data_IF_008656178943
#
_entry.id   IF_008656178943
#
_cell.length_a   1.000
_cell.length_b   1.000
_cell.length_c   1.000
_cell.angle_alpha   90.00
_cell.angle_beta   90.00
_cell.angle_gamma   90.00
#
_symmetry.space_group_name_H-M   'P 1'
#
loop_
_entity.id
_entity.type
_entity.pdbx_description
1 polymer ?
#
# COMPACT_ATOMS: atom_id res chain seq x y z
N UNK A 1 57.93 -51.25 -9.31
CA UNK A 1 59.38 -50.92 -9.38
C UNK A 1 59.20 -49.47 -8.87
N UNK A 2 59.33 -49.66 -7.65
CA UNK A 2 60.95 -50.06 -6.54
C UNK A 2 62.00 -49.14 -7.18
N UNK A 3 62.91 -48.50 -6.04
CA UNK A 3 63.92 -47.93 -6.02
C UNK A 3 63.70 -46.02 -6.23
N UNK A 4 64.06 -45.25 -4.73
CA UNK A 4 65.18 -44.86 -4.56
C UNK A 4 66.14 -43.15 -5.43
N UNK A 5 66.20 -42.37 -4.79
CA UNK A 5 67.26 -42.25 -3.77
C UNK A 5 67.29 -41.24 -2.89
N UNK A 6 67.79 -41.26 -1.86
CA UNK A 6 68.13 -40.29 -1.01
C UNK A 6 69.55 -39.29 -1.27
N UNK A 7 69.67 -38.18 -1.16
CA UNK A 7 70.77 -37.71 -0.35
C UNK A 7 71.86 -37.26 -0.50
N UNK A 8 72.79 -36.34 -0.63
CA UNK A 8 73.85 -35.57 -0.36
C UNK A 8 73.75 -34.31 -0.67
N UNK A 9 73.90 -33.06 0.46
CA UNK A 9 75.09 -32.67 1.08
C UNK A 9 75.39 -31.61 -0.04
N UNK A 10 76.34 -30.65 0.41
CA UNK A 10 76.04 -29.55 1.65
C UNK A 10 77.12 -28.75 1.21
N UNK A 11 76.89 -27.25 1.44
CA UNK A 11 77.65 -26.02 1.79
C UNK A 11 78.48 -25.35 0.62
N UNK A 12 78.33 -24.39 0.02
CA UNK A 12 78.97 -23.20 -0.24
C UNK A 12 78.53 -21.99 -0.04
N UNK A 13 78.77 -21.06 0.44
CA UNK A 13 78.90 -19.22 -0.14
C UNK A 13 77.65 -18.70 0.85
N UNK A 14 78.28 -18.50 2.24
CA UNK A 14 77.98 -17.06 2.42
C UNK A 14 79.28 -16.64 2.00
N UNK A 15 78.51 -15.16 1.47
CA UNK A 15 79.54 -13.77 1.34
C UNK A 15 78.49 -12.61 0.37
N UNK A 16 78.55 -11.46 0.41
CA UNK A 16 78.28 -10.71 -0.28
C UNK A 16 76.70 -10.59 -1.05
N UNK A 17 76.04 -9.93 -0.35
CA UNK A 17 74.93 -8.91 -0.65
C UNK A 17 74.27 -8.51 0.28
N UNK A 18 74.83 -7.31 0.97
CA UNK A 18 74.00 -6.95 2.55
C UNK A 18 73.89 -5.20 2.00
N UNK A 19 73.58 -5.23 0.62
CA UNK A 19 73.93 -3.55 0.38
C UNK A 19 72.52 -3.31 -0.80
N UNK A 20 71.88 -4.25 -1.53
CA UNK A 20 70.58 -3.63 -2.39
C UNK A 20 69.13 -3.58 -1.95
N UNK A 21 68.84 -3.98 -0.69
CA UNK A 21 67.60 -4.50 -0.70
C UNK A 21 66.88 -3.37 0.78
N UNK A 22 67.33 -2.45 0.46
CA UNK A 22 66.38 -1.24 1.16
C UNK A 22 65.54 -0.18 0.55
N UNK A 23 65.19 -0.75 -0.41
CA UNK A 23 63.93 0.11 -1.31
C UNK A 23 62.90 -1.06 -2.10
N UNK A 24 61.88 -2.02 -1.29
CA UNK A 24 61.47 -2.81 -1.39
C UNK A 24 59.53 -2.44 -1.03
N UNK A 25 59.27 -1.46 -1.93
CA UNK A 25 58.31 -1.45 -2.33
C UNK A 25 57.16 -1.70 -0.66
N UNK A 26 57.06 -0.24 -0.39
CA UNK A 26 55.82 0.33 0.38
C UNK A 26 54.50 0.41 -1.20
N UNK A 27 54.43 -0.92 -1.30
CA UNK A 27 53.27 -0.73 -2.27
C UNK A 27 52.37 -1.59 -1.90
N UNK A 28 51.96 -1.96 -0.98
CA UNK A 28 50.58 -2.54 -0.48
C UNK A 28 49.12 -2.02 -0.41
N UNK A 29 49.46 -1.30 -1.51
CA UNK A 29 47.88 -0.88 -1.99
C UNK A 29 47.20 -1.62 -2.89
N UNK A 30 47.34 -2.73 -2.38
CA UNK A 30 46.30 -4.22 -3.26
C UNK A 30 45.07 -3.78 -2.96
N UNK A 31 43.93 -3.93 -3.62
CA UNK A 31 42.42 -3.30 -2.98
C UNK A 31 42.28 -4.37 -1.65
N UNK A 32 41.75 -3.02 -0.71
CA UNK A 32 41.34 -3.85 0.20
C UNK A 32 40.56 -4.71 0.64
N UNK A 33 40.64 -6.25 1.13
CA UNK A 33 38.89 -7.15 0.63
C UNK A 33 37.80 -6.81 1.44
N UNK A 34 37.10 -5.71 0.44
CA UNK A 34 35.83 -5.93 0.80
C UNK A 34 35.25 -6.59 2.22
N UNK A 35 35.13 -5.70 3.48
CA UNK A 35 34.78 -6.19 4.35
C UNK A 35 33.56 -7.47 4.35
N UNK A 36 33.09 -8.22 5.20
CA UNK A 36 32.21 -8.99 5.14
C UNK A 36 31.12 -7.97 5.36
N UNK A 37 31.42 -7.88 6.51
CA UNK A 37 29.61 -6.73 6.91
C UNK A 37 29.48 -5.57 5.89
N UNK A 38 30.43 -5.37 4.94
CA UNK A 38 30.12 -4.45 3.25
C UNK A 38 29.78 -5.24 2.48
N UNK A 39 29.73 -5.94 2.02
CA UNK A 39 28.99 -6.78 1.26
C UNK A 39 27.34 -7.22 1.70
N UNK A 40 27.26 -7.27 2.87
CA UNK A 40 25.68 -7.60 3.80
C UNK A 40 25.12 -6.35 3.69
N UNK A 41 25.83 -4.94 3.87
CA UNK A 41 24.89 -3.84 3.53
C UNK A 41 24.60 -3.58 2.35
N UNK A 42 25.47 -3.88 1.43
CA UNK A 42 25.61 -3.59 -0.22
C UNK A 42 24.40 -4.96 -0.77
N UNK A 43 24.34 -5.68 0.07
CA UNK A 43 23.15 -6.88 -0.10
C UNK A 43 21.78 -6.41 -0.49
N UNK A 44 21.57 -5.28 1.13
CA UNK A 44 20.61 -4.70 1.76
C UNK A 44 20.31 -3.46 1.14
N UNK A 45 21.37 -2.48 0.59
CA UNK A 45 20.94 -1.66 -0.31
C UNK A 45 20.53 -2.14 -1.68
N UNK A 46 20.66 -3.09 -2.24
CA UNK A 46 19.95 -3.85 -3.58
C UNK A 46 18.38 -4.07 -3.32
N UNK A 47 18.08 -3.22 -1.98
CA UNK A 47 16.47 -3.20 -2.29
C UNK A 47 16.20 -1.95 -3.37
N UNK A 48 16.89 -0.92 -3.02
CA UNK A 48 16.45 0.52 -3.60
C UNK A 48 17.02 0.40 -4.97
N UNK A 49 15.75 1.40 -5.29
CA UNK A 49 15.96 1.79 -7.17
C UNK A 49 17.19 2.00 -7.43
N UNK A 50 17.63 1.14 -9.03
CA UNK A 50 19.47 1.36 -9.45
C UNK A 50 19.53 2.83 -9.55
N UNK A 51 18.57 3.73 -10.19
CA UNK A 51 18.87 5.19 -10.39
C UNK A 51 19.58 5.85 -8.78
N UNK A 52 18.44 5.32 -7.75
CA UNK A 52 18.93 6.17 -6.45
C UNK A 52 20.33 5.25 -6.01
N UNK A 53 20.75 4.37 -6.16
CA UNK A 53 21.70 3.30 -5.76
C UNK A 53 23.12 3.94 -6.85
N UNK A 54 23.12 4.30 -8.01
CA UNK A 54 24.07 5.12 -8.65
C UNK A 54 24.88 5.92 -7.96
N UNK A 55 24.16 6.86 -7.59
CA UNK A 55 24.43 7.92 -6.69
C UNK A 55 24.78 8.08 -5.30
N UNK A 56 24.10 7.18 -4.57
CA UNK A 56 24.10 7.37 -3.16
C UNK A 56 24.24 5.98 -2.42
N UNK A 57 24.75 4.69 -3.31
CA UNK A 57 25.35 3.26 -2.46
C UNK A 57 26.38 3.75 -1.25
N UNK A 58 27.88 4.31 -2.40
CA UNK A 58 28.79 4.80 -1.68
C UNK A 58 28.86 5.19 -0.42
N UNK A 59 28.35 6.50 -0.57
CA UNK A 59 28.21 7.39 0.89
C UNK A 59 27.02 6.58 1.85
N UNK A 60 26.02 5.84 1.59
CA UNK A 60 25.23 4.88 2.30
C UNK A 60 26.30 4.15 3.02
N UNK A 61 26.71 3.07 2.01
CA UNK A 61 27.70 2.04 2.93
C UNK A 61 28.66 2.99 3.74
N UNK A 62 29.28 3.50 3.39
CA UNK A 62 30.46 4.48 4.44
C UNK A 62 29.75 4.93 5.70
N UNK A 63 28.84 5.53 5.59
CA UNK A 63 28.30 6.13 6.42
C UNK A 63 27.51 4.84 7.80
N UNK A 64 27.11 3.49 7.18
CA UNK A 64 26.24 2.29 8.08
C UNK A 64 27.73 1.99 8.37
N UNK A 65 28.99 1.59 7.52
CA UNK A 65 29.78 0.98 8.31
C UNK A 65 30.70 1.88 9.06
N UNK A 66 30.44 3.20 9.22
CA UNK A 66 30.88 4.15 10.33
C UNK A 66 30.25 4.26 11.43
N UNK A 67 28.79 4.13 11.65
CA UNK A 67 27.97 3.57 12.03
C UNK A 67 27.72 2.52 12.77
N UNK A 68 28.25 1.43 12.49
CA UNK A 68 28.41 -0.05 12.63
C UNK A 68 29.88 0.01 14.09
N UNK A 69 30.63 0.69 13.79
CA UNK A 69 32.27 0.92 14.10
C UNK A 69 33.08 -0.61 13.70
N UNK A 70 34.37 -0.50 13.89
CA UNK A 70 35.14 -1.38 13.62
C UNK A 70 34.84 -2.57 14.63
N UNK A 71 34.23 -3.77 13.93
CA UNK A 71 33.97 -4.85 14.29
C UNK A 71 34.29 -5.87 13.64
N UNK A 72 35.44 -6.52 13.99
CA UNK A 72 36.30 -7.97 13.71
C UNK A 72 35.77 -8.49 12.54
N UNK A 73 36.00 -9.22 11.08
CA UNK A 73 34.78 -9.91 10.57
C UNK A 73 34.70 -11.33 10.97
N UNK A 74 35.63 -11.45 11.89
CA UNK A 74 35.70 -13.07 12.61
C UNK A 74 34.07 -13.03 13.45
N UNK A 75 34.25 -12.12 13.96
CA UNK A 75 32.75 -11.98 14.57
C UNK A 75 31.24 -12.05 13.94
N UNK A 76 31.48 -12.02 12.64
CA UNK A 76 30.16 -12.19 11.76
C UNK A 76 29.28 -11.34 11.76
N UNK A 77 29.65 -9.82 11.65
CA UNK A 77 29.12 -8.82 11.83
C UNK A 77 27.90 -8.59 11.01
N UNK A 78 26.47 -8.41 11.76
CA UNK A 78 25.00 -8.56 10.58
C UNK A 78 24.86 -7.08 10.79
N UNK A 79 23.77 -6.46 9.39
CA UNK A 79 22.90 -5.76 9.85
C UNK A 79 22.07 -5.51 10.43
N UNK A 80 21.79 -4.55 11.37
CA UNK A 80 20.82 -4.23 12.46
C UNK A 80 19.50 -4.73 11.79
N UNK A 81 18.49 -4.59 12.38
CA UNK A 81 16.84 -5.03 11.73
C UNK A 81 16.76 -3.69 11.54
N UNK A 82 16.84 -2.64 12.32
CA UNK A 82 16.60 -1.21 12.53
C UNK A 82 17.02 -0.37 10.82
N UNK A 83 18.43 -1.08 10.65
CA UNK A 83 19.21 -0.51 9.36
C UNK A 83 17.82 -1.21 8.13
N UNK A 84 18.05 -2.44 8.37
CA UNK A 84 17.47 -3.19 7.13
C UNK A 84 15.38 -2.35 7.18
N UNK A 85 15.29 -1.94 8.09
CA UNK A 85 14.03 -1.24 8.06
C UNK A 85 13.71 -0.05 7.42
N UNK A 86 14.85 0.89 8.04
CA UNK A 86 14.86 1.74 7.35
C UNK A 86 15.49 1.76 5.88
N UNK A 87 16.30 1.32 5.21
CA UNK A 87 16.61 0.95 4.36
C UNK A 87 15.24 0.49 3.37
N UNK A 88 14.41 -0.35 3.92
CA UNK A 88 13.39 -1.06 3.06
C UNK A 88 12.24 0.49 3.44
N UNK A 89 12.22 1.14 4.03
CA UNK A 89 10.76 2.48 4.10
C UNK A 89 11.53 3.59 3.58
N UNK A 90 13.36 3.78 2.95
CA UNK A 90 13.51 4.27 2.05
C UNK A 90 12.96 3.84 0.62
N UNK A 91 13.55 2.48 0.56
CA UNK A 91 13.14 1.96 -0.91
C UNK A 91 11.82 2.60 -1.31
N UNK A 92 11.16 2.40 -0.39
CA UNK A 92 9.62 2.16 -0.56
C UNK A 92 8.75 3.45 -0.60
N UNK A 93 9.64 5.02 0.08
CA UNK A 93 9.48 6.21 0.00
C UNK A 93 9.90 6.52 -1.23
N UNK A 94 11.54 6.29 -2.56
CA UNK A 94 11.70 6.64 -3.69
C UNK A 94 10.99 6.12 -4.89
N UNK A 95 10.57 4.68 -4.09
CA UNK A 95 9.56 4.36 -5.15
C UNK A 95 7.76 5.02 -5.77
N UNK A 96 7.60 5.70 -4.50
CA UNK A 96 6.59 6.23 -4.14
C UNK A 96 6.41 7.85 -4.43
N UNK A 97 7.60 7.99 -5.47
CA UNK A 97 7.53 9.76 -5.64
C UNK A 97 8.56 10.50 -4.70
N UNK A 98 9.49 9.54 -4.11
CA UNK A 98 10.17 10.56 -2.86
C UNK A 98 11.57 11.35 -3.87
N UNK A 99 12.42 11.90 -3.27
CA UNK A 99 13.56 12.52 -3.75
C UNK A 99 14.26 11.48 -4.59
N UNK A 100 15.10 11.78 -5.64
CA UNK A 100 15.41 10.94 -6.61
C UNK A 100 14.31 9.75 -7.52
N UNK A 101 13.51 10.36 -7.04
CA UNK A 101 12.13 9.28 -8.00
C UNK A 101 12.57 9.64 -9.38
N UNK A 102 12.39 8.55 -10.62
CA UNK A 102 11.94 8.81 -11.54
C UNK A 102 11.00 9.64 -12.14
N UNK A 103 10.22 10.05 -13.17
CA UNK A 103 8.93 10.87 -13.56
C UNK A 103 7.60 9.44 -13.12
N UNK A 104 8.03 8.01 -13.65
CA UNK A 104 6.98 6.63 -13.46
C UNK A 104 6.92 6.22 -11.94
N UNK A 105 7.73 6.68 -11.54
CA UNK A 105 7.77 6.14 -10.00
C UNK A 105 6.63 7.46 -9.17
N UNK A 106 7.58 8.72 -9.57
CA UNK A 106 6.26 9.63 -9.25
C UNK A 106 4.82 9.55 -9.27
N UNK A 107 4.59 9.28 -10.61
CA UNK A 107 3.34 8.37 -11.19
C UNK A 107 2.33 7.61 -10.50
N UNK A 108 3.11 6.36 -10.34
CA UNK A 108 2.82 5.30 -8.92
C UNK A 108 2.94 5.72 -7.77
N UNK A 109 3.49 6.65 -7.05
CA UNK A 109 3.36 7.52 -5.76
C UNK A 109 2.12 8.48 -5.55
N UNK A 110 1.65 9.12 -7.08
CA UNK A 110 0.46 9.66 -7.22
C UNK A 110 -0.60 8.91 -7.18
N UNK A 111 -0.66 7.74 -7.84
CA UNK A 111 -1.74 7.08 -7.60
C UNK A 111 -2.23 6.48 -6.86
N UNK A 112 -1.19 6.33 -5.78
CA UNK A 112 -1.14 5.56 -4.70
C UNK A 112 -1.69 6.65 -3.41
N UNK A 113 -1.31 7.76 -3.55
CA UNK A 113 -2.22 9.14 -2.66
C UNK A 113 -3.60 8.98 -3.32
N UNK A 114 -3.92 8.97 -4.76
CA UNK A 114 -5.22 8.70 -5.40
C UNK A 114 -6.32 7.99 -4.96
N UNK A 115 -5.62 6.69 -4.72
CA UNK A 115 -6.08 5.47 -3.82
C UNK A 115 -6.74 5.23 -2.60
N UNK A 116 -5.66 6.13 -1.78
CA UNK A 116 -6.11 6.32 -0.17
C UNK A 116 -7.42 7.80 0.04
N UNK A 117 -7.44 8.42 -1.10
CA UNK A 117 -8.05 9.50 -1.07
C UNK A 117 -9.77 9.33 -1.54
N UNK A 118 -9.46 8.11 -2.67
CA UNK A 118 -10.75 7.86 -3.39
C UNK A 118 -11.32 6.44 -2.31
N UNK A 119 -10.62 5.47 -1.64
CA UNK A 119 -10.58 4.88 -0.56
C UNK A 119 -11.72 5.29 0.83
N UNK A 120 -10.60 5.98 1.45
CA UNK A 120 -11.22 6.83 2.34
C UNK A 120 -11.79 7.50 2.29
N UNK A 121 -12.30 8.01 1.10
CA UNK A 121 -13.75 8.80 0.51
C UNK A 121 -14.94 8.12 0.24
N UNK A 122 -14.81 6.91 -0.06
CA UNK A 122 -15.97 5.83 -0.25
C UNK A 122 -15.61 4.88 1.38
N UNK A 123 -15.15 4.46 1.78
CA UNK A 123 -15.16 4.36 3.22
C UNK A 123 -16.08 5.47 4.22
N UNK A 124 -15.68 6.68 4.05
CA UNK A 124 -15.86 7.76 4.65
C UNK A 124 -17.88 7.92 4.40
N UNK A 125 -18.03 7.87 2.88
CA UNK A 125 -18.95 7.65 2.50
C UNK A 125 -20.28 6.74 3.06
N UNK A 126 -19.67 5.55 2.91
CA UNK A 126 -20.76 4.64 3.77
C UNK A 126 -20.96 4.68 5.03
N UNK A 127 -19.71 5.61 6.11
CA UNK A 127 -19.99 5.60 7.30
C UNK A 127 -20.86 6.64 7.72
N UNK A 128 -20.86 7.55 7.13
CA UNK A 128 -22.07 8.37 6.82
C UNK A 128 -23.17 7.94 6.81
N UNK A 129 -23.43 6.96 5.54
CA UNK A 129 -24.86 6.99 5.49
C UNK A 129 -25.23 5.65 6.42
N UNK A 130 -24.58 5.18 7.30
CA UNK A 130 -24.33 4.27 8.57
C UNK A 130 -24.88 4.70 9.51
N UNK A 131 -24.44 6.18 9.86
CA UNK A 131 -24.63 7.24 10.60
C UNK A 131 -26.09 7.55 10.67
N UNK A 132 -26.28 8.06 9.33
CA UNK A 132 -27.72 8.78 8.99
C UNK A 132 -29.11 7.88 9.20
N UNK A 133 -28.10 6.06 8.82
CA UNK A 133 -29.34 5.08 9.30
C UNK A 133 -29.62 4.76 10.65
N UNK A 134 -28.51 5.30 11.34
CA UNK A 134 -28.62 5.16 13.17
C UNK A 134 -29.59 6.27 13.35
N UNK A 135 -28.99 7.11 12.98
CA UNK A 135 -30.28 8.59 13.85
C UNK A 135 -31.03 8.56 13.06
N UNK A 136 -31.60 8.08 11.82
CA UNK A 136 -33.03 8.35 11.21
C UNK A 136 -34.00 7.11 11.94
N UNK A 137 -33.23 6.14 12.27
CA UNK A 137 -33.89 5.04 12.41
C UNK A 137 -34.46 4.83 13.96
N UNK A 138 -33.79 5.13 14.59
CA UNK A 138 -33.23 5.14 15.88
C UNK A 138 -33.35 4.00 16.59
N UNK A 139 -34.33 2.70 15.79
CA UNK A 139 -34.50 1.17 16.22
C UNK A 139 -33.24 0.33 16.61
N UNK A 140 -32.06 0.99 16.00
CA UNK A 140 -30.82 0.41 15.74
C UNK A 140 -30.21 0.19 17.40
N UNK A 141 -30.18 1.31 18.22
CA UNK A 141 -30.07 1.37 19.34
C UNK A 141 -30.56 0.79 20.26
N UNK A 142 -32.01 0.19 20.51
CA UNK A 142 -32.89 -0.61 21.24
C UNK A 142 -32.14 -1.91 20.52
N UNK A 143 -31.46 -2.20 19.39
CA UNK A 143 -31.68 -3.76 18.64
C UNK A 143 -29.76 -3.67 19.41
N UNK A 144 -28.73 -3.06 19.22
CA UNK A 144 -27.68 -2.90 20.19
C UNK A 144 -27.33 -3.92 21.70
N UNK A 145 -28.32 -4.26 22.06
CA UNK A 145 -28.64 -5.07 22.83
C UNK A 145 -28.59 -4.03 24.32
N UNK A 146 -28.82 -5.13 25.71
CA UNK A 146 -28.99 -4.71 26.94
C UNK A 146 -27.75 -3.65 26.91
N UNK A 147 -27.94 -2.33 27.77
CA UNK A 147 -26.62 -1.49 28.27
C UNK A 147 -24.89 -1.95 28.36
N UNK A 148 -25.45 -3.16 28.95
CA UNK A 148 -23.75 -3.45 29.59
C UNK A 148 -23.63 -4.72 28.29
N UNK A 149 -24.17 -5.18 27.74
CA UNK A 149 -23.71 -6.51 26.86
C UNK A 149 -22.76 -6.16 26.01
N UNK A 150 -21.79 -6.93 25.28
CA UNK A 150 -20.49 -7.13 24.44
C UNK A 150 -21.17 -6.51 23.15
N UNK A 151 -22.41 -6.81 22.64
CA UNK A 151 -23.42 -6.55 21.47
C UNK A 151 -23.37 -4.77 21.53
N UNK A 152 -23.89 -4.35 22.56
CA UNK A 152 -23.66 -2.95 22.73
C UNK A 152 -22.36 -1.93 22.73
N UNK A 153 -21.26 -2.88 23.49
CA UNK A 153 -19.87 -2.00 23.20
C UNK A 153 -19.30 -2.28 21.45
N UNK A 154 -19.49 -3.40 20.61
CA UNK A 154 -18.96 -3.49 19.33
C UNK A 154 -20.17 -2.55 18.84
N UNK A 155 -21.13 -2.39 18.58
CA UNK A 155 -21.99 -1.51 18.35
C UNK A 155 -21.49 0.28 18.29
N UNK A 156 -21.07 0.10 19.69
CA UNK A 156 -20.59 1.70 20.00
C UNK A 156 -19.52 1.49 19.20
N UNK A 157 -18.58 0.79 19.23
CA UNK A 157 -16.77 0.76 18.60
C UNK A 157 -17.18 0.79 17.43
N UNK A 158 -18.03 0.27 16.97
CA UNK A 158 -18.47 0.10 15.07
C UNK A 158 -19.04 2.00 14.22
N UNK A 159 -19.60 2.48 15.66
CA UNK A 159 -19.64 4.05 15.65
C UNK A 159 -18.73 5.04 15.40
N UNK A 160 -17.89 4.66 16.44
CA UNK A 160 -16.94 5.28 16.50
C UNK A 160 -15.75 5.00 15.78
N UNK A 161 -15.65 3.78 15.26
CA UNK A 161 -14.91 3.59 14.09
C UNK A 161 -15.32 4.66 12.69
N UNK A 162 -17.03 4.60 12.36
CA UNK A 162 -17.17 5.37 11.39
C UNK A 162 -17.15 6.91 11.28
N UNK A 163 -17.28 7.25 12.20
CA UNK A 163 -16.62 8.77 12.86
C UNK A 163 -14.91 8.82 12.43
N UNK A 164 -14.22 8.15 13.26
CA UNK A 164 -13.14 8.01 12.81
C UNK A 164 -12.35 8.05 11.45
N UNK A 165 -13.28 7.19 10.48
CA UNK A 165 -13.38 7.19 8.60
C UNK A 165 -13.90 8.99 8.82
N UNK A 166 -14.56 9.04 8.64
CA UNK A 166 -15.29 10.64 8.08
C UNK A 166 -14.00 11.58 8.65
N UNK A 167 -13.89 11.41 9.70
CA UNK A 167 -12.66 12.74 10.46
C UNK A 167 -11.03 12.51 9.63
N UNK A 168 -11.16 11.23 9.27
CA UNK A 168 -9.81 11.04 8.59
C UNK A 168 -10.00 11.27 6.80
N UNK A 169 -10.72 11.34 6.31
CA UNK A 169 -11.02 11.81 4.96
C UNK A 169 -11.16 13.27 5.43
N UNK A 170 -11.85 13.54 5.97
CA UNK A 170 -11.58 15.51 6.23
C UNK A 170 -10.56 15.71 6.49
N UNK A 171 -9.98 15.19 7.54
CA UNK A 171 -8.46 15.50 7.45
C UNK A 171 -7.38 15.35 6.54
N UNK A 172 -7.47 14.49 5.72
CA UNK A 172 -6.69 14.42 4.76
C UNK A 172 -6.60 15.48 3.58
N UNK A 173 -8.65 15.35 3.23
CA UNK A 173 -8.31 16.51 2.70
C UNK A 173 -8.15 17.90 2.28
N UNK A 174 -8.30 18.48 3.77
CA UNK A 174 -7.72 19.37 4.53
C UNK A 174 -6.20 19.89 4.77
N UNK A 175 -5.57 18.48 4.28
CA UNK A 175 -4.36 18.81 3.95
C UNK A 175 -3.44 18.31 5.77
N UNK A 176 -4.11 17.87 7.00
CA UNK A 176 -3.30 17.80 7.73
C UNK A 176 -3.64 15.70 7.92
N UNK A 177 -2.36 15.35 7.52
CA UNK A 177 -2.41 14.36 7.02
C UNK A 177 -1.93 13.25 8.73
N UNK A 178 -1.21 13.95 9.32
CA UNK A 178 -1.38 13.33 10.85
C UNK A 178 -1.82 12.70 11.74
N UNK A 179 -3.08 13.64 11.42
CA UNK A 179 -4.50 13.81 12.20
C UNK A 179 -5.27 12.45 11.02
N UNK A 180 -5.27 12.56 10.02
CA UNK A 180 -5.73 11.79 9.09
C UNK A 180 -5.28 10.36 9.44
N UNK A 181 -3.90 10.01 9.90
CA UNK A 181 -3.69 8.60 9.86
C UNK A 181 -3.90 8.45 11.02
N UNK A 182 -3.68 9.10 12.36
CA UNK A 182 -4.43 8.74 13.37
C UNK A 182 -5.47 8.23 13.07
N UNK A 183 -6.46 8.97 12.55
CA UNK A 183 -8.23 9.05 12.60
C UNK A 183 -8.34 7.47 12.08
N UNK A 184 -7.59 7.21 10.63
CA UNK A 184 -7.75 6.32 9.64
C UNK A 184 -7.24 4.83 10.68
N UNK A 185 -6.37 4.84 11.36
CA UNK A 185 -5.56 3.80 12.28
C UNK A 185 -6.48 3.23 13.30
N UNK A 186 -7.34 4.63 14.08
CA UNK A 186 -7.84 4.29 15.58
C UNK A 186 -9.70 3.90 14.60
N UNK A 187 -10.09 4.06 13.39
CA UNK A 187 -11.05 3.78 12.94
C UNK A 187 -11.26 2.13 12.25
N UNK A 188 -9.85 1.70 12.33
CA UNK A 188 -9.39 0.26 11.64
C UNK A 188 -9.30 -0.62 12.76
N UNK A 189 -9.04 -0.30 14.36
CA UNK A 189 -8.95 -0.81 15.36
C UNK A 189 -10.21 -1.96 15.25
N UNK A 190 -11.38 -1.43 15.59
CA UNK A 190 -12.21 -2.82 15.96
C UNK A 190 -12.44 -3.85 15.25
N UNK A 191 -12.36 -3.33 14.15
CA UNK A 191 -12.20 -4.48 12.89
C UNK A 191 -11.76 -5.26 12.67
N UNK A 192 -10.03 -4.73 12.78
CA UNK A 192 -8.93 -5.78 13.18
C UNK A 192 -8.79 -6.61 14.65
N UNK A 193 -9.70 -6.71 15.30
CA UNK A 193 -9.70 -6.83 16.67
C UNK A 193 -10.76 -7.81 16.53
N UNK A 194 -11.43 -7.58 16.00
CA UNK A 194 -12.63 -9.03 15.77
C UNK A 194 -12.04 -10.00 14.90
N UNK A 195 -11.23 -9.50 13.56
CA UNK A 195 -10.51 -10.24 12.89
C UNK A 195 -9.94 -11.39 13.34
N UNK A 196 -9.12 -10.95 14.54
CA UNK A 196 -7.94 -11.50 15.23
C UNK A 196 -8.82 -12.15 16.39
N UNK A 197 -9.53 -11.72 16.88
CA UNK A 197 -10.79 -12.73 17.68
C UNK A 197 -10.99 -13.66 17.29
N UNK A 198 -11.58 -13.38 15.43
CA UNK A 198 -11.99 -14.91 14.84
C UNK A 198 -11.05 -15.82 14.83
N UNK A 199 -10.14 -15.80 14.21
CA UNK A 199 -8.68 -16.21 13.81
C UNK A 199 -8.49 -16.84 14.97
N UNK A 200 -8.43 -16.32 16.14
CA UNK A 200 -7.81 -17.33 17.53
C UNK A 200 -8.69 -18.05 18.00
N UNK A 201 -10.35 -17.87 17.73
CA UNK A 201 -11.11 -18.60 18.59
C UNK A 201 -11.38 -20.14 17.73
N UNK A 202 -11.60 -19.60 16.09
CA UNK A 202 -12.24 -20.62 15.45
C UNK A 202 -10.96 -21.13 14.04
N UNK A 203 -9.20 -20.79 14.50
CA UNK A 203 -8.37 -21.15 13.70
C UNK A 203 -8.31 -20.53 12.22
N UNK A 204 -7.33 -20.90 11.50
CA UNK A 204 -7.60 -20.53 9.88
C UNK A 204 -8.77 -21.21 9.23
N UNK A 205 -9.13 -22.64 9.70
CA UNK A 205 -10.35 -23.65 9.07
C UNK A 205 -11.33 -22.42 9.06
N UNK A 206 -11.56 -21.81 10.43
CA UNK A 206 -12.33 -21.02 10.76
C UNK A 206 -12.47 -19.47 10.35
N UNK A 207 -11.37 -19.33 9.52
CA UNK A 207 -11.00 -18.04 8.26
C UNK A 207 -12.53 -17.62 7.92
N UNK A 208 -12.99 -16.02 8.02
CA UNK A 208 -14.14 -15.68 7.41
C UNK A 208 -14.63 -15.86 5.70
N UNK A 209 -15.56 -15.89 5.34
CA UNK A 209 -15.96 -16.06 4.44
C UNK A 209 -14.77 -15.36 3.16
N UNK A 210 -14.77 -15.37 1.70
CA UNK A 210 -13.66 -14.61 0.77
C UNK A 210 -14.63 -13.78 0.63
N UNK A 211 -16.06 -13.22 1.08
CA UNK A 211 -16.62 -12.18 1.13
C UNK A 211 -16.00 -11.01 2.38
N UNK A 212 -15.25 -11.49 3.67
CA UNK A 212 -15.47 -10.65 4.21
C UNK A 212 -14.10 -10.34 4.69
N UNK A 213 -13.22 -11.54 3.80
CA UNK A 213 -11.86 -11.01 3.70
C UNK A 213 -11.61 -9.92 2.32
N UNK A 214 -12.13 -10.37 1.60
CA UNK A 214 -12.77 -8.76 0.12
C UNK A 214 -13.05 -7.12 0.99
N UNK A 215 -14.21 -7.56 2.24
CA UNK A 215 -14.58 -6.60 2.91
C UNK A 215 -13.47 -5.76 3.90
N UNK A 216 -12.57 -6.95 4.48
CA UNK A 216 -11.40 -6.38 5.68
C UNK A 216 -10.36 -5.89 4.22
N UNK A 217 -10.20 -6.05 3.00
CA UNK A 217 -8.96 -5.50 1.95
C UNK A 217 -9.30 -4.34 1.48
N UNK A 218 -11.31 -4.14 1.92
CA UNK A 218 -11.62 -2.76 0.90
C UNK A 218 -11.40 -1.84 2.38
N UNK A 219 -11.07 -2.30 3.87
CA UNK A 219 -10.96 -1.28 4.62
C UNK A 219 -9.62 -1.51 5.22
N UNK A 220 -8.66 -2.03 5.18
CA UNK A 220 -7.25 -2.01 4.96
C UNK A 220 -6.49 -1.56 3.85
N UNK A 221 -7.06 -1.24 2.84
CA UNK A 221 -5.91 -0.81 1.63
C UNK A 221 -6.04 0.86 1.94
N UNK A 222 -7.04 1.00 1.58
CA UNK A 222 -6.46 3.10 1.89
C UNK A 222 -6.09 3.00 3.23
N UNK A 223 -5.99 2.80 3.92
CA UNK A 223 -5.19 3.21 5.54
C UNK A 223 -3.98 2.95 5.16
N UNK A 224 -3.63 2.22 4.19
CA UNK A 224 -2.27 1.38 3.99
C UNK A 224 -2.22 2.35 3.11
N UNK A 225 -2.38 2.48 2.00
CA UNK A 225 -1.90 3.55 1.46
C UNK A 225 -2.06 5.00 1.60
N UNK A 226 -2.90 5.50 2.67
CA UNK A 226 -3.10 6.62 3.17
C UNK A 226 -1.20 6.92 4.00
N UNK A 227 -1.00 5.89 4.46
CA UNK A 227 0.70 5.76 5.37
C UNK A 227 1.49 5.35 4.55
N UNK A 228 1.51 5.10 3.06
CA UNK A 228 2.41 4.63 2.46
C UNK A 228 2.83 6.15 1.34
N UNK A 229 1.50 6.31 0.95
CA UNK A 229 1.75 7.62 -0.21
C UNK A 229 1.82 9.09 0.50
N UNK A 230 1.67 9.27 1.90
CA UNK A 230 1.91 10.61 2.42
C UNK A 230 3.07 10.71 3.27
N UNK A 231 4.12 10.28 3.21
CA UNK A 231 5.15 10.26 3.68
C UNK A 231 5.89 11.92 3.65
N UNK A 232 6.86 12.09 4.95
CA UNK A 232 7.41 13.68 4.67
C UNK A 232 7.75 14.34 3.80
N UNK A 233 7.91 13.69 2.85
CA UNK A 233 8.96 14.73 1.45
C UNK A 233 7.44 14.81 0.95
N UNK A 234 6.27 14.74 1.05
CA UNK A 234 5.27 15.03 0.27
C UNK A 234 4.70 16.45 1.08
N UNK A 235 4.35 17.37 0.00
CA UNK A 235 3.03 18.59 0.82
C UNK A 235 1.83 18.36 0.29
N UNK A 236 1.09 18.06 1.43
CA UNK A 236 -0.13 17.47 0.81
C UNK A 236 -0.97 18.68 0.59
N UNK A 237 -1.38 18.48 -0.66
CA UNK A 237 -2.66 19.88 -1.68
C UNK A 237 -3.82 19.52 -0.47
N UNK A 238 -3.75 21.24 -0.56
CA UNK A 238 -5.31 21.61 0.43
C UNK A 238 -6.11 21.67 -0.35
N UNK A 239 -7.73 21.23 -0.37
CA UNK A 239 -9.05 21.34 -1.17
C UNK A 239 -9.80 21.94 -0.34
N UNK A 240 -10.78 23.19 -1.22
CA UNK A 240 -11.58 23.32 -0.86
C UNK A 240 -13.00 22.56 0.00
N UNK A 241 -13.53 23.09 0.92
CA UNK A 241 -14.42 22.65 1.71
C UNK A 241 -15.74 21.89 0.91
N UNK A 242 -15.80 22.71 -0.11
CA UNK A 242 -17.17 22.08 -1.03
C UNK A 242 -16.54 20.61 -1.70
N UNK A 243 -15.05 20.77 -1.82
CA UNK A 243 -14.71 19.24 -2.79
C UNK A 243 -14.17 18.59 -0.99
N UNK A 244 -13.91 18.68 -0.40
CA UNK A 244 -13.92 17.93 0.62
C UNK A 244 -15.17 17.17 1.38
N UNK A 245 -16.20 18.24 1.26
CA UNK A 245 -17.88 17.37 1.62
C UNK A 245 -18.41 16.99 0.52
N UNK A 246 -17.79 16.80 -0.49
CA UNK A 246 -18.84 16.18 -1.87
C UNK A 246 -19.24 14.72 -1.47
N UNK A 247 -18.01 14.07 -0.97
CA UNK A 247 -18.33 12.33 -1.12
C UNK A 247 -19.15 12.51 0.28
N UNK A 248 -18.90 13.10 0.90
CA UNK A 248 -19.95 12.80 2.27
C UNK A 248 -21.44 13.17 2.29
N UNK A 249 -21.34 14.09 1.48
CA UNK A 249 -22.68 14.43 0.96
C UNK A 249 -23.33 14.38 0.09
N UNK A 250 -22.50 13.26 -1.22
CA UNK A 250 -22.86 12.51 -2.24
C UNK A 250 -23.53 11.30 -1.18
N UNK A 251 -22.78 10.56 -0.16
CA UNK A 251 -23.30 8.98 0.91
C UNK A 251 -24.39 9.40 1.46
N UNK A 252 -24.42 10.89 1.87
CA UNK A 252 -25.82 11.47 2.68
C UNK A 252 -26.72 11.20 1.99
N UNK A 253 -26.35 11.94 0.63
CA UNK A 253 -27.88 11.48 -0.30
C UNK A 253 -28.23 10.65 -1.17
N UNK A 254 -26.85 8.88 -1.35
CA UNK A 254 -27.43 8.42 -1.58
C UNK A 254 -28.31 7.18 -0.79
N UNK A 255 -27.98 7.38 0.38
CA UNK A 255 -28.69 6.85 1.69
C UNK A 255 -29.75 7.48 1.68
N UNK A 256 -30.11 8.74 2.24
CA UNK A 256 -31.99 9.39 1.58
C UNK A 256 -32.57 8.95 0.84
N UNK A 257 -31.63 8.66 -0.56
CA UNK A 257 -32.75 8.51 -1.81
C UNK A 257 -32.99 6.83 -1.27
N UNK A 258 -32.07 6.32 -1.30
CA UNK A 258 -32.30 4.76 -1.03
C UNK A 258 -33.78 4.42 -0.28
N UNK A 259 -33.63 5.39 1.20
CA UNK A 259 -34.41 4.92 2.09
C UNK A 259 -35.50 5.62 1.94
N UNK A 260 -35.86 6.79 1.27
CA UNK A 260 -37.44 7.07 0.48
C UNK A 260 -37.80 6.40 -0.70
N UNK A 261 -36.84 5.70 -1.45
CA UNK A 261 -37.31 4.80 -2.15
C UNK A 261 -37.91 3.20 -1.91
N UNK A 262 -37.49 2.91 -0.56
CA UNK A 262 -37.74 1.66 0.33
C UNK A 262 -39.55 2.61 0.93
N UNK A 263 -39.53 3.52 1.57
CA UNK A 263 -40.41 3.97 1.88
C UNK A 263 -41.79 4.06 0.96
N UNK A 264 -41.36 4.59 0.10
CA UNK A 264 -42.04 4.94 -0.74
C UNK A 264 -42.93 3.26 -1.41
N UNK A 265 -42.59 1.91 -0.32
CA UNK A 265 -43.66 0.99 -1.51
C UNK A 265 -43.43 0.57 -2.57
N UNK A 266 -42.27 1.08 -3.21
CA UNK A 266 -41.97 0.58 -4.61
C UNK A 266 -42.07 -0.81 -4.97
N UNK A 267 -42.87 -1.09 -5.49
CA UNK A 267 -43.28 -2.81 -6.14
C UNK A 267 -42.09 -2.83 -7.15
N UNK A 268 -40.40 -2.33 -6.99
CA UNK A 268 -39.91 -2.40 -7.73
C UNK A 268 -38.90 -3.49 -8.06
N UNK A 269 -38.52 -4.09 -9.23
CA UNK A 269 -38.43 -5.15 -9.34
C UNK A 269 -37.19 -5.25 -8.08
N UNK A 270 -36.64 -6.70 -7.24
CA UNK A 270 -35.41 -6.86 -6.57
C UNK A 270 -34.40 -6.16 -7.28
N UNK A 271 -33.73 -6.52 -8.13
CA UNK A 271 -32.93 -6.19 -8.93
C UNK A 271 -32.30 -4.96 -8.96
N UNK A 272 -33.40 -3.84 -8.86
CA UNK A 272 -32.70 -2.46 -8.44
C UNK A 272 -31.95 -2.04 -7.39
N UNK A 273 -32.46 -2.46 -6.46
CA UNK A 273 -31.61 -2.73 -5.17
C UNK A 273 -30.35 -3.19 -4.90
N UNK A 274 -29.68 -3.87 -6.26
CA UNK A 274 -28.09 -4.11 -6.38
C UNK A 274 -27.50 -2.68 -6.87
N UNK A 275 -28.54 -1.97 -7.46
CA UNK A 275 -27.84 -0.76 -7.87
C UNK A 275 -27.89 0.60 -6.91
N UNK A 276 -28.93 0.19 -5.30
CA UNK A 276 -28.67 1.33 -4.45
C UNK A 276 -27.68 0.89 -3.44
N UNK A 277 -27.67 1.38 -2.76
CA UNK A 277 -26.01 1.49 -1.53
C UNK A 277 -24.59 1.10 -2.54
N UNK A 278 -24.27 0.02 -2.08
CA UNK A 278 -23.17 -0.28 -2.75
C UNK A 278 -23.25 -0.18 -3.77
N UNK A 279 -24.47 -0.46 -4.70
CA UNK A 279 -24.40 -0.60 -6.46
C UNK A 279 -24.04 1.10 -6.68
N UNK A 280 -24.03 2.08 -5.95
CA UNK A 280 -24.21 3.37 -6.84
C UNK A 280 -23.13 3.69 -6.78
N UNK A 281 -22.13 3.13 -5.79
CA UNK A 281 -20.87 3.60 -6.01
C UNK A 281 -20.06 2.64 -6.91
N UNK A 282 -20.56 1.76 -7.62
CA UNK A 282 -20.28 0.87 -9.27
C UNK A 282 -20.33 2.28 -10.09
N UNK A 283 -21.70 2.75 -10.22
CA UNK A 283 -22.20 3.12 -11.52
C UNK A 283 -21.46 4.72 -11.32
N UNK A 284 -20.63 5.67 -10.20
CA UNK A 284 -20.04 6.62 -10.24
C UNK A 284 -18.55 6.33 -10.59
N UNK A 285 -18.18 5.00 -10.29
CA UNK A 285 -16.88 4.74 -10.36
C UNK A 285 -16.42 4.08 -12.09
N UNK A 286 -17.59 3.86 -12.46
CA UNK A 286 -17.91 3.43 -13.97
C UNK A 286 -17.55 5.02 -14.73
N UNK A 287 -18.65 5.70 -14.31
CA UNK A 287 -18.46 7.24 -14.93
C UNK A 287 -17.22 7.54 -15.03
N UNK A 288 -16.43 7.57 -14.36
CA UNK A 288 -15.11 8.47 -13.13
C UNK A 288 -14.26 7.61 -14.64
N UNK A 289 -14.11 6.29 -14.55
CA UNK A 289 -13.21 5.43 -15.36
C UNK A 289 -13.01 5.89 -16.94
N UNK A 290 -14.79 5.94 -17.93
CA UNK A 290 -14.19 6.42 -18.67
C UNK A 290 -14.53 7.55 -18.82
N UNK A 291 -14.51 8.23 -17.89
CA UNK A 291 -13.97 9.87 -18.34
C UNK A 291 -12.54 10.10 -18.39
N UNK A 292 -11.61 9.26 -17.57
CA UNK A 292 -10.61 9.02 -17.38
C UNK A 292 -9.69 8.32 -18.99
N UNK A 293 -10.90 7.16 -19.16
CA UNK A 293 -10.50 6.65 -20.52
C UNK A 293 -10.44 7.28 -21.93
N UNK A 294 -11.43 7.76 -21.63
CA UNK A 294 -12.13 9.39 -23.01
C UNK A 294 -10.69 10.64 -23.23
N UNK A 295 -10.59 10.99 -21.73
CA UNK A 295 -10.17 12.21 -22.04
C UNK A 295 -8.22 11.82 -22.36
N UNK A 296 -8.30 10.59 -21.98
CA UNK A 296 -6.41 10.20 -21.77
C UNK A 296 -5.79 10.87 -20.90
N UNK A 297 -6.43 10.54 -19.23
CA UNK A 297 -5.66 11.42 -18.16
C UNK A 297 -4.35 10.82 -17.71
N UNK A 298 -4.26 11.74 -16.71
CA UNK A 298 -2.67 11.02 -16.12
C UNK A 298 -2.89 10.13 -15.68
N UNK A 299 -1.74 9.21 -16.18
CA UNK A 299 -1.10 7.62 -15.89
C UNK A 299 -1.64 7.27 -14.49
N UNK A 300 -1.40 8.14 -13.56
CA UNK A 300 -1.68 8.17 -12.13
C UNK A 300 -3.45 7.88 -11.60
N UNK A 301 -4.31 8.33 -12.45
CA UNK A 301 -5.60 8.39 -12.36
C UNK A 301 -6.00 7.18 -12.96
N UNK A 302 -5.33 6.54 -14.22
CA UNK A 302 -5.32 5.59 -14.48
C UNK A 302 -5.63 4.37 -13.94
N UNK A 303 -4.45 4.29 -13.12
CA UNK A 303 -3.99 2.96 -12.41
C UNK A 303 -4.54 2.98 -10.90
N UNK A 304 -4.81 4.21 -10.46
CA UNK A 304 -5.92 4.34 -9.24
C UNK A 304 -7.03 3.82 -9.37
N UNK A 305 -8.23 4.24 -10.42
CA UNK A 305 -9.45 3.97 -10.74
C UNK A 305 -9.13 1.92 -10.77
N UNK A 306 -7.82 1.73 -11.66
CA UNK A 306 -7.80 0.39 -11.75
C UNK A 306 -7.85 -0.15 -10.65
N UNK A 307 -7.01 0.11 -9.52
CA UNK A 307 -6.82 -0.25 -8.70
C UNK A 307 -8.07 -0.93 -7.18
N UNK A 308 -8.83 0.36 -7.43
CA UNK A 308 -10.19 0.42 -6.91
C UNK A 308 -10.90 0.08 -7.12
N UNK A 309 -11.43 -0.59 -8.84
CA UNK A 309 -12.24 -1.44 -9.51
C UNK A 309 -12.03 -2.31 -9.01
N UNK A 310 -10.81 -3.05 -8.90
CA UNK A 310 -10.25 -4.22 -8.93
C UNK A 310 -10.51 -4.70 -7.44
N UNK A 311 -10.76 -3.46 -6.44
CA UNK A 311 -11.06 -3.87 -5.17
C UNK A 311 -12.59 -3.92 -5.01
N UNK A 312 -13.14 -3.28 -5.52
CA UNK A 312 -14.82 -3.34 -5.46
C UNK A 312 -15.40 -4.97 -6.55
N UNK A 313 -14.33 -4.92 -7.24
CA UNK A 313 -14.88 -6.65 -7.99
C UNK A 313 -14.66 -7.52 -7.50
N UNK A 314 -13.61 -7.09 -6.02
CA UNK A 314 -13.21 -8.29 -5.25
C UNK A 314 -14.17 -8.70 -4.03
N UNK A 315 -14.79 -7.29 -3.70
CA UNK A 315 -15.98 -7.56 -2.50
C UNK A 315 -17.44 -7.92 -3.32
N UNK A 316 -17.69 -7.75 -5.13
CA UNK A 316 -18.84 -8.24 -5.43
C UNK A 316 -18.59 -9.63 -5.93
N UNK A 317 -17.89 -10.04 -6.37
CA UNK A 317 -17.69 -11.58 -6.87
C UNK A 317 -18.00 -12.19 -6.32
N UNK A 318 -17.73 -12.62 -4.63
CA UNK A 318 -18.09 -13.70 -3.98
C UNK A 318 -19.39 -13.53 -3.71
N UNK A 319 -20.32 -12.19 -3.43
CA UNK A 319 -21.52 -11.99 -3.46
C UNK A 319 -22.41 -13.05 -4.67
N UNK A 320 -22.28 -13.07 -5.57
CA UNK A 320 -22.73 -13.62 -6.70
C UNK A 320 -23.02 -14.67 -6.41
N UNK A 321 -22.30 -16.05 -5.36
CA UNK A 321 -22.95 -17.24 -4.96
C UNK A 321 -23.95 -16.98 -4.05
N UNK A 322 -24.25 -15.86 -3.23
CA UNK A 322 -25.31 -15.73 -2.91
C UNK A 322 -26.60 -15.30 -3.29
N UNK A 323 -26.76 -14.63 -4.49
CA UNK A 323 -27.58 -13.84 -4.71
C UNK A 323 -28.92 -14.65 -5.20
N UNK A 324 -30.03 -14.45 -4.87
CA UNK A 324 -31.04 -14.90 -5.66
C UNK A 324 -31.34 -15.17 -7.58
N UNK A 325 -31.41 -16.34 -8.08
CA UNK A 325 -31.21 -16.22 -9.63
C UNK A 325 -31.80 -15.03 -10.21
N UNK A 326 -33.24 -14.23 -9.82
CA UNK A 326 -33.78 -13.03 -9.94
C UNK A 326 -32.32 -11.93 -10.31
N UNK A 327 -31.35 -12.08 -9.33
CA UNK A 327 -30.77 -10.83 -9.07
C UNK A 327 -29.17 -10.79 -9.20
N UNK A 328 -28.77 -12.66 -9.83
CA UNK A 328 -27.46 -12.55 -10.56
C UNK A 328 -27.04 -12.22 -11.78
N UNK A 329 -28.12 -12.15 -12.99
CA UNK A 329 -27.59 -11.44 -14.12
C UNK A 329 -27.11 -10.11 -13.99
N UNK A 330 -27.99 -8.82 -13.06
CA UNK A 330 -27.15 -7.80 -12.49
C UNK A 330 -26.01 -7.89 -11.54
N UNK A 331 -25.88 -8.33 -10.51
CA UNK A 331 -24.52 -8.94 -9.99
C UNK A 331 -23.39 -9.17 -11.21
N UNK A 332 -23.48 -10.18 -12.07
CA UNK A 332 -22.41 -10.58 -12.79
C UNK A 332 -22.31 -9.28 -14.15
N UNK A 333 -23.52 -8.53 -14.03
CA UNK A 333 -23.21 -7.48 -15.30
C UNK A 333 -21.85 -6.26 -14.12
N UNK A 334 -22.39 -6.12 -13.35
CA UNK A 334 -21.76 -5.27 -12.62
C UNK A 334 -20.30 -5.92 -12.32
N UNK A 335 -19.99 -7.20 -11.96
CA UNK A 335 -19.03 -7.94 -12.36
C UNK A 335 -18.03 -7.42 -13.37
N UNK A 336 -18.75 -7.45 -14.72
CA UNK A 336 -18.07 -7.60 -15.71
C UNK A 336 -18.14 -6.69 -16.06
N UNK A 337 -18.47 -5.13 -15.57
CA UNK A 337 -18.05 -3.58 -16.20
C UNK A 337 -16.93 -3.35 -14.97
N UNK A 338 -16.71 -3.83 -13.59
CA UNK A 338 -15.76 -3.84 -12.92
C UNK A 338 -14.45 -4.05 -13.57
N UNK A 339 -14.75 -5.33 -14.01
CA UNK A 339 -13.55 -6.34 -14.27
C UNK A 339 -12.74 -5.65 -15.83
N UNK A 340 -13.75 -5.56 -16.60
CA UNK A 340 -13.68 -4.84 -18.21
C UNK A 340 -12.58 -3.78 -17.91
N UNK A 341 -13.51 -2.30 -17.71
CA UNK A 341 -12.83 -1.20 -16.74
C UNK A 341 -11.68 -1.16 -15.91
N UNK A 342 -11.32 -1.82 -15.10
CA UNK A 342 -10.80 -2.40 -14.40
C UNK A 342 -9.39 -2.61 -15.10
N UNK A 343 -9.17 -3.65 -16.29
CA UNK A 343 -8.38 -4.11 -17.05
C UNK A 343 -7.69 -3.28 -17.98
N UNK A 344 -9.07 -2.12 -18.89
CA UNK A 344 -8.51 -1.27 -19.51
C UNK A 344 -7.95 0.27 -19.32
N UNK A 345 -7.77 0.56 -17.83
CA UNK A 345 -7.38 1.56 -16.68
C UNK A 345 -6.24 1.09 -16.80
N UNK A 346 -5.84 -0.20 -16.26
CA UNK A 346 -4.82 -1.05 -15.68
C UNK A 346 -3.72 -0.95 -16.78
N UNK A 347 -3.78 -1.17 -18.26
CA UNK A 347 -3.26 -1.58 -19.15
C UNK A 347 -2.65 -0.34 -20.20
N UNK A 348 -4.00 0.82 -20.03
CA UNK A 348 -3.83 2.50 -20.21
C UNK A 348 -2.77 3.06 -19.30
N UNK A 349 -2.56 2.88 -18.04
CA UNK A 349 -1.99 3.38 -17.02
C UNK A 349 -0.54 2.94 -17.40
N UNK A 350 -0.40 1.64 -17.26
CA UNK A 350 1.37 0.55 -17.46
C UNK A 350 1.80 1.11 -18.52
N UNK A 351 1.04 1.08 -19.89
CA UNK A 351 1.25 1.99 -20.99
C UNK A 351 1.61 3.28 -21.26
N UNK A 352 1.13 3.90 -20.96
CA UNK A 352 1.81 5.74 -20.54
C UNK A 352 3.49 5.84 -19.65
N UNK A 353 3.26 4.23 -18.61
CA UNK A 353 4.12 4.71 -17.94
C UNK A 353 5.23 4.12 -18.75
N UNK A 354 5.45 3.17 -19.39
CA UNK A 354 6.38 2.23 -20.26
C UNK A 354 6.92 3.59 -21.23
N UNK A 355 6.17 4.20 -21.95
CA UNK A 355 6.42 5.18 -22.78
C UNK A 355 7.00 6.33 -22.43
N UNK A 356 6.54 6.59 -21.31
CA UNK A 356 7.53 8.15 -20.17
C UNK A 356 9.25 7.29 -19.97
N UNK A 357 9.21 6.35 -19.73
CA UNK A 357 10.49 5.90 -19.62
C UNK A 357 11.60 5.89 -20.82
N UNK A 358 10.78 5.86 -22.14
CA UNK A 358 11.70 5.71 -23.27
C UNK A 358 12.59 7.11 -23.43
N UNK A 359 13.86 6.96 -23.35
CA UNK A 359 14.84 8.09 -23.55
C UNK A 359 14.43 8.55 -24.76
N UNK A 360 14.46 9.97 -24.78
CA UNK A 360 14.20 10.84 -25.97
C UNK A 360 15.15 10.33 -26.79
N UNK A 361 14.91 9.59 -28.17
CA UNK A 361 16.04 9.79 -28.59
C UNK A 361 16.15 10.59 -29.23
N UNK A 362 17.76 11.04 -29.21
CA UNK A 362 18.19 12.11 -29.73
C UNK A 362 18.28 12.47 -31.16
N UNK A 363 17.89 13.75 -31.68
CA UNK A 363 17.48 14.01 -32.84
C UNK A 363 18.99 14.46 -33.83
#
# INVERSE_FOLDING_TARGET
MSGHDRGKVEAVSRHDHDEVEAVSEHDQGGPEPVSLLERRYRAVLRLLPVSYRAEREEEMVAAFLEASGDVPDEENPRPRWGEIASVLALSARVRLGGAGATPGQVARGDAVRLIALLGMGAVAAFSVAGLVRVAVLGSELSLAGPPESAERLGFITDLAAAVCSVLAFVAIMRGHVRTAKVAALLGLVPTLAAFVVAVARHGFPGLPPLQDLANLALLLVPPVALLAGFHSDVTPRRRSWALALSPVAAGAALMGLTLLLVAADATEPLWFHLWLDHGATIAVWAAASVTVLVRRGSPSWALALSATGLLLLAIRLPMLGWLPDAMWPTGALQCVLLGTLALALGGTGTWALARAARPAAQP
#
